data_IF_435486613539
#
_entry.id   IF_435486613539
#
_cell.length_a   1.000
_cell.length_b   1.000
_cell.length_c   1.000
_cell.angle_alpha   90.00
_cell.angle_beta   90.00
_cell.angle_gamma   90.00
#
_symmetry.space_group_name_H-M   'P 1'
#
loop_
_entity.id
_entity.type
_entity.pdbx_description
1 polymer ?
#
# COMPACT_ATOMS: atom_id res chain seq x y z
N UNK A 1 -57.05 17.58 0.95
CA UNK A 1 -56.45 16.20 1.92
C UNK A 1 -56.41 14.91 1.06
N UNK A 2 -55.08 14.33 1.08
CA UNK A 2 -54.87 13.47 0.57
C UNK A 2 -54.98 12.20 1.15
N UNK A 3 -55.47 11.05 1.30
CA UNK A 3 -55.98 9.81 1.56
C UNK A 3 -54.10 8.95 2.32
N UNK A 4 -54.27 9.00 3.61
CA UNK A 4 -53.20 8.22 4.14
C UNK A 4 -53.07 6.57 3.86
N UNK A 5 -51.59 6.14 3.39
CA UNK A 5 -50.69 5.46 3.11
C UNK A 5 -51.44 4.08 3.67
N UNK A 6 -51.86 2.69 2.86
CA UNK A 6 -52.31 1.62 3.30
C UNK A 6 -51.09 1.33 4.10
N UNK A 7 -51.54 -0.19 5.53
CA UNK A 7 -50.53 -0.46 5.99
C UNK A 7 -50.33 -2.09 5.35
N UNK A 8 -49.17 -2.85 5.40
CA UNK A 8 -48.70 -3.66 4.89
C UNK A 8 -48.92 -4.96 5.61
N UNK A 9 -49.63 -6.40 5.34
CA UNK A 9 -50.17 -7.38 7.06
C UNK A 9 -48.63 -8.16 7.29
N UNK A 10 -48.72 -8.59 8.25
CA UNK A 10 -47.73 -9.56 9.30
C UNK A 10 -47.37 -10.63 9.08
N UNK A 11 -46.11 -10.96 8.25
CA UNK A 11 -45.82 -12.45 8.85
C UNK A 11 -46.02 -13.33 10.12
N UNK A 12 -46.41 -14.66 9.64
CA UNK A 12 -46.93 -15.45 11.08
C UNK A 12 -45.64 -16.20 11.47
N UNK A 13 -45.93 -15.57 13.16
CA UNK A 13 -45.01 -16.55 14.24
C UNK A 13 -44.96 -17.92 13.74
N UNK A 14 -43.59 -18.15 13.89
CA UNK A 14 -44.00 -19.76 14.00
C UNK A 14 -43.28 -20.11 15.51
N UNK A 15 -44.40 -20.45 16.63
CA UNK A 15 -43.70 -20.75 17.74
C UNK A 15 -44.64 -22.13 18.34
N UNK A 16 -43.34 -23.74 18.70
CA UNK A 16 -44.15 -23.93 19.48
C UNK A 16 -43.51 -25.05 19.12
N UNK A 17 -42.50 -25.73 20.74
CA UNK A 17 -42.68 -26.80 21.21
C UNK A 17 -42.18 -28.55 20.88
N UNK A 18 -41.26 -29.15 21.20
CA UNK A 18 -41.12 -29.70 22.57
C UNK A 18 -39.97 -30.49 23.35
N UNK A 19 -39.42 -30.62 23.71
CA UNK A 19 -39.09 -31.29 24.89
C UNK A 19 -38.92 -33.12 24.77
N UNK A 20 -37.86 -33.23 25.11
CA UNK A 20 -37.75 -34.98 25.80
C UNK A 20 -36.19 -35.39 26.17
N UNK A 21 -35.81 -34.94 27.49
CA UNK A 21 -34.73 -35.43 28.55
C UNK A 21 -34.76 -37.35 27.92
N UNK A 22 -33.78 -37.77 28.14
CA UNK A 22 -32.88 -38.93 28.09
C UNK A 22 -31.66 -39.09 28.39
N UNK A 23 -31.19 -39.35 29.49
CA UNK A 23 -29.95 -39.64 29.98
C UNK A 23 -29.71 -41.17 29.39
N UNK A 24 -28.50 -41.11 28.95
CA UNK A 24 -27.70 -42.37 29.18
C UNK A 24 -26.69 -42.72 28.44
N UNK A 25 -25.70 -42.66 29.96
CA UNK A 25 -24.18 -42.96 29.78
C UNK A 25 -23.99 -44.58 29.32
N UNK A 26 -23.18 -44.67 27.66
CA UNK A 26 -22.82 -45.52 27.69
C UNK A 26 -21.16 -45.04 26.66
N UNK A 27 -20.12 -45.88 27.85
CA UNK A 27 -18.84 -46.02 27.61
C UNK A 27 -18.69 -46.57 26.60
N UNK A 28 -18.02 -46.23 25.72
CA UNK A 28 -17.31 -46.98 24.06
C UNK A 28 -16.15 -46.45 23.27
N UNK A 29 -15.33 -46.86 23.84
CA UNK A 29 -13.83 -46.45 22.94
C UNK A 29 -13.93 -46.81 21.73
N UNK A 30 -13.88 -45.74 20.11
CA UNK A 30 -13.17 -45.69 18.94
C UNK A 30 -12.90 -45.03 18.86
N UNK A 31 -11.37 -44.35 18.91
CA UNK A 31 -10.89 -43.29 18.52
C UNK A 31 -10.45 -43.37 16.53
N UNK A 32 -11.31 -43.05 16.04
CA UNK A 32 -11.11 -42.81 14.63
C UNK A 32 -10.43 -41.25 14.47
N UNK A 33 -9.24 -40.97 14.21
CA UNK A 33 -8.44 -40.01 14.36
C UNK A 33 -8.86 -39.87 12.56
N UNK A 34 -9.36 -38.54 12.81
CA UNK A 34 -9.52 -37.84 11.78
C UNK A 34 -8.44 -37.14 11.03
N UNK A 35 -7.82 -37.44 10.01
CA UNK A 35 -6.56 -36.35 9.76
C UNK A 35 -6.46 -34.83 9.60
N UNK A 36 -6.11 -34.36 10.74
CA UNK A 36 -5.74 -33.06 10.38
C UNK A 36 -4.82 -32.85 9.52
N UNK A 37 -5.48 -32.62 8.67
CA UNK A 37 -4.57 -31.76 6.85
C UNK A 37 -4.01 -30.77 7.69
N UNK A 38 -2.96 -31.00 7.86
CA UNK A 38 -1.94 -29.94 8.27
C UNK A 38 -1.36 -29.23 7.17
N UNK A 39 -1.39 -27.90 6.61
CA UNK A 39 -1.10 -27.41 5.34
C UNK A 39 0.49 -27.99 5.42
N UNK A 40 0.34 -28.51 4.12
CA UNK A 40 2.19 -28.63 3.95
C UNK A 40 2.90 -27.70 4.08
N UNK A 41 3.46 -27.42 4.92
CA UNK A 41 4.94 -26.57 5.16
C UNK A 41 5.79 -27.22 3.91
N UNK A 42 5.62 -26.67 2.53
CA UNK A 42 6.32 -26.39 1.32
C UNK A 42 7.63 -25.98 1.66
N UNK A 43 9.02 -26.71 1.01
CA UNK A 43 10.12 -26.45 1.39
C UNK A 43 10.95 -24.84 0.94
N UNK A 44 11.25 -24.27 1.83
CA UNK A 44 11.66 -22.73 1.73
C UNK A 44 12.23 -22.54 0.65
N UNK A 45 13.01 -23.47 0.24
CA UNK A 45 14.02 -23.59 -0.96
C UNK A 45 13.33 -23.09 -2.00
N UNK A 46 12.66 -23.17 -2.64
CA UNK A 46 12.05 -22.80 -3.88
C UNK A 46 11.23 -21.55 -3.72
N UNK A 47 11.28 -20.54 -3.06
CA UNK A 47 10.33 -19.40 -2.57
C UNK A 47 11.67 -17.63 -3.48
N UNK A 48 10.68 -17.43 -4.21
CA UNK A 48 11.50 -16.73 -4.69
C UNK A 48 11.26 -14.99 -4.37
N UNK A 49 10.39 -14.91 -3.52
CA UNK A 49 10.05 -13.37 -3.10
C UNK A 49 9.76 -13.73 -1.42
N UNK A 50 10.74 -12.89 -0.95
CA UNK A 50 9.55 -12.48 0.69
C UNK A 50 8.54 -11.04 1.22
N UNK A 51 8.01 -10.97 1.66
CA UNK A 51 7.34 -9.65 1.90
C UNK A 51 6.84 -9.82 3.18
N UNK A 52 7.13 -8.90 3.94
CA UNK A 52 6.73 -8.52 5.61
C UNK A 52 5.56 -7.39 4.97
N UNK A 53 4.53 -7.84 5.76
CA UNK A 53 2.94 -7.05 6.20
C UNK A 53 3.14 -5.93 6.93
N UNK A 54 2.42 -4.89 7.18
CA UNK A 54 2.33 -3.82 8.33
C UNK A 54 1.60 -4.90 9.22
N UNK A 55 0.92 -6.40 9.47
CA UNK A 55 0.46 -7.11 10.42
C UNK A 55 1.73 -7.78 11.35
N UNK A 56 2.85 -7.63 10.80
CA UNK A 56 4.14 -8.56 11.17
C UNK A 56 4.29 -10.12 10.46
N UNK A 57 2.65 -10.25 9.53
CA UNK A 57 3.10 -11.69 8.46
C UNK A 57 3.87 -11.40 7.82
N UNK A 58 5.10 -12.51 7.86
CA UNK A 58 6.10 -12.95 6.75
C UNK A 58 5.12 -14.04 5.54
N UNK A 59 5.25 -13.26 4.53
CA UNK A 59 4.84 -13.89 2.98
C UNK A 59 5.71 -14.64 2.64
N UNK A 60 5.99 -15.50 2.58
CA UNK A 60 6.91 -16.27 0.79
C UNK A 60 6.27 -16.71 0.01
N UNK A 61 6.62 -16.34 -1.07
CA UNK A 61 6.06 -16.96 -2.41
C UNK A 61 6.58 -16.82 -3.42
N UNK A 62 5.97 -17.90 -4.84
CA UNK A 62 6.55 -17.40 -5.98
C UNK A 62 5.74 -16.69 -6.85
N UNK A 63 6.90 -15.98 -7.61
CA UNK A 63 6.14 -15.09 -8.92
C UNK A 63 5.11 -16.08 -9.73
N UNK A 64 4.96 -17.18 -9.66
CA UNK A 64 3.49 -17.85 -10.30
C UNK A 64 2.45 -17.70 -9.14
N UNK A 65 2.71 -17.63 -8.32
CA UNK A 65 1.14 -17.37 -7.28
C UNK A 65 1.11 -15.74 -7.49
N UNK A 66 1.61 -14.73 -7.82
CA UNK A 66 0.75 -13.62 -8.32
C UNK A 66 -0.78 -13.94 -9.14
N UNK A 67 -1.21 -13.78 -8.96
CA UNK A 67 -2.59 -13.85 -9.87
C UNK A 67 -2.55 -12.78 -10.94
N UNK A 68 -2.56 -13.61 -12.09
CA UNK A 68 -2.65 -12.87 -13.84
C UNK A 68 -3.75 -11.82 -13.84
N UNK A 69 -4.69 -12.14 -13.28
CA UNK A 69 -5.97 -11.11 -13.37
C UNK A 69 -5.89 -10.05 -12.79
N UNK A 70 -5.13 -9.51 -12.15
CA UNK A 70 -5.46 -8.32 -10.82
C UNK A 70 -5.27 -7.14 -11.68
N UNK A 71 -6.32 -6.50 -11.95
CA UNK A 71 -6.24 -5.56 -12.56
C UNK A 71 -5.89 -4.31 -11.43
N UNK A 72 -4.90 -3.37 -13.08
CA UNK A 72 -4.26 -2.46 -12.44
C UNK A 72 -5.43 -1.36 -11.97
N UNK A 73 -5.68 -0.57 -10.85
CA UNK A 73 -6.65 -0.02 -9.99
C UNK A 73 -6.27 1.62 -10.93
N UNK A 74 -7.61 1.85 -10.98
CA UNK A 74 -7.55 3.26 -12.08
C UNK A 74 -8.14 4.00 -10.42
N UNK A 75 -7.26 4.75 -10.47
CA UNK A 75 -7.10 5.73 -8.77
C UNK A 75 -7.23 6.81 -8.87
N UNK A 76 -7.02 7.59 -10.27
CA UNK A 76 -6.93 8.51 -10.37
C UNK A 76 -8.23 9.47 -10.15
N UNK A 77 -9.47 8.68 -10.43
CA UNK A 77 -10.46 9.52 -9.83
C UNK A 77 -11.05 9.37 -8.57
N UNK A 78 -10.04 8.36 -7.62
CA UNK A 78 -10.99 8.17 -6.08
C UNK A 78 -9.47 8.57 -5.37
N UNK A 79 -9.28 9.37 -4.62
CA UNK A 79 -8.30 9.68 -3.73
C UNK A 79 -8.41 8.99 -2.70
N UNK A 80 -9.43 9.18 -2.08
CA UNK A 80 -10.04 8.62 -0.97
C UNK A 80 -9.78 6.63 -1.34
N UNK A 81 -9.85 6.01 -1.78
CA UNK A 81 -9.70 4.77 -2.21
C UNK A 81 -8.20 4.27 -2.29
N UNK A 82 -7.77 5.14 -2.72
CA UNK A 82 -6.00 5.28 -2.98
C UNK A 82 -5.26 5.03 -1.87
N UNK A 83 -6.05 6.10 -0.56
CA UNK A 83 -5.46 6.12 0.63
C UNK A 83 -5.68 5.13 1.48
N UNK A 84 -6.75 4.20 0.96
CA UNK A 84 -7.22 2.86 1.46
C UNK A 84 -6.68 2.10 1.55
N UNK A 85 -6.50 1.79 0.05
CA UNK A 85 -5.31 0.77 -0.10
C UNK A 85 -3.86 0.97 -0.49
N UNK A 86 -3.18 1.97 -0.02
CA UNK A 86 -2.21 2.25 -0.19
C UNK A 86 -0.87 1.42 1.09
N UNK A 87 -1.46 1.75 2.25
CA UNK A 87 -0.60 1.70 3.30
C UNK A 87 -0.97 0.17 4.51
N UNK A 88 -0.86 -1.02 5.16
CA UNK A 88 -1.48 -1.28 5.23
C UNK A 88 -1.12 -1.24 7.03
N UNK A 89 -0.14 0.02 7.12
CA UNK A 89 -0.11 -0.29 8.61
C UNK A 89 -0.82 1.49 8.68
N UNK A 90 -1.39 2.00 7.90
CA UNK A 90 -2.03 3.20 8.64
C UNK A 90 -3.46 3.07 8.91
N UNK A 91 -3.97 3.56 9.75
CA UNK A 91 -5.32 2.60 10.33
C UNK A 91 -6.61 3.30 9.84
N UNK A 92 -6.08 4.02 8.66
CA UNK A 92 -7.74 4.11 7.30
C UNK A 92 -7.36 2.80 6.35
N UNK A 93 -6.28 1.75 6.52
CA UNK A 93 -6.29 0.60 5.68
C UNK A 93 -7.43 -0.20 5.15
N UNK A 94 -8.12 -0.62 3.96
CA UNK A 94 -9.22 -1.25 4.02
C UNK A 94 -8.87 -2.54 3.05
N UNK A 95 -8.42 -4.01 3.65
CA UNK A 95 -8.30 -4.65 3.25
C UNK A 95 -9.27 -5.48 1.91
N UNK A 96 -10.69 -5.16 2.06
CA UNK A 96 -11.46 -5.42 1.40
C UNK A 96 -11.55 -5.22 -0.29
N UNK A 97 -11.14 -3.39 -0.11
CA UNK A 97 -10.86 -2.87 -1.46
C UNK A 97 -9.24 -3.06 -1.89
N UNK A 98 -8.44 -3.96 -1.22
CA UNK A 98 -7.24 -4.53 -1.83
C UNK A 98 -7.03 -5.28 -3.26
N UNK A 99 -6.42 -4.64 -4.70
CA UNK A 99 -7.02 -5.47 -5.86
C UNK A 99 -6.09 -6.93 -5.67
N UNK A 100 -5.30 -7.06 -4.92
CA UNK A 100 -4.18 -8.03 -4.94
C UNK A 100 -4.37 -8.86 -3.77
N UNK A 101 -4.86 -10.03 -3.57
CA UNK A 101 -4.35 -11.08 -2.86
C UNK A 101 -3.27 -12.28 -3.24
N UNK A 102 -2.51 -12.62 -2.21
CA UNK A 102 -1.60 -13.12 -2.26
C UNK A 102 -1.59 -14.63 -0.58
N UNK A 103 -1.90 -15.84 -1.14
CA UNK A 103 -2.05 -16.71 -0.02
C UNK A 103 -3.35 -16.35 0.93
N UNK A 104 -4.12 -15.74 0.36
CA UNK A 104 -5.32 -15.82 1.96
C UNK A 104 -5.30 -14.10 1.91
N UNK A 105 -3.72 -13.30 1.88
CA UNK A 105 -3.36 -11.93 2.51
C UNK A 105 -3.60 -11.01 1.30
N UNK A 106 -4.52 -9.80 1.79
CA UNK A 106 -4.72 -8.77 1.06
C UNK A 106 -3.40 -7.94 1.25
N UNK A 107 -2.84 -7.87 -0.17
CA UNK A 107 -1.33 -6.95 -0.17
C UNK A 107 -1.39 -4.85 -0.80
N UNK A 108 -1.28 -4.32 0.16
CA UNK A 108 -1.04 -2.99 0.02
C UNK A 108 -0.07 -2.76 -1.21
N UNK A 109 -0.69 -1.92 -1.90
CA UNK A 109 -0.26 -0.92 -2.62
C UNK A 109 1.36 -0.59 -2.43
N UNK A 110 1.63 -0.50 -1.61
CA UNK A 110 3.00 0.13 -1.67
C UNK A 110 4.18 -1.23 -1.33
N UNK A 111 3.71 -2.10 -1.89
CA UNK A 111 4.49 -3.12 -1.60
C UNK A 111 4.57 -4.08 -3.28
N UNK A 112 3.64 -3.55 -4.29
CA UNK A 112 4.17 -3.75 -4.98
C UNK A 112 5.18 -3.81 -6.39
N UNK A 113 5.91 -2.95 -5.60
CA UNK A 113 7.58 -2.51 -6.14
C UNK A 113 8.00 -4.11 -6.09
N UNK A 114 8.04 -4.67 -4.45
CA UNK A 114 8.57 -5.82 -4.63
C UNK A 114 7.92 -7.07 -4.50
N UNK A 115 6.75 -6.68 -4.65
CA UNK A 115 5.92 -8.43 -5.70
C UNK A 115 5.63 -8.43 -7.32
N UNK A 116 6.33 -7.30 -7.58
CA UNK A 116 6.46 -7.38 -9.07
C UNK A 116 8.14 -7.01 -9.69
N UNK A 117 9.07 -7.29 -8.49
CA UNK A 117 10.20 -6.78 -8.98
C UNK A 117 10.72 -7.42 -10.02
N UNK A 118 10.46 -9.10 -9.90
CA UNK A 118 11.31 -10.49 -10.61
C UNK A 118 10.01 -11.07 -11.58
N UNK A 119 8.99 -10.67 -11.46
CA UNK A 119 7.62 -10.55 -12.30
C UNK A 119 8.45 -11.16 -13.74
N UNK A 120 7.91 -12.93 -14.06
CA UNK A 120 8.67 -13.15 -15.55
C UNK A 120 8.22 -12.58 -16.58
N UNK A 121 6.67 -11.80 -16.36
CA UNK A 121 5.76 -11.40 -17.78
C UNK A 121 5.92 -9.96 -17.14
N UNK A 122 6.88 -9.39 -16.44
CA UNK A 122 7.17 -8.21 -16.88
C UNK A 122 6.74 -6.72 -16.43
N UNK A 123 5.39 -7.05 -15.50
CA UNK A 123 4.35 -6.73 -15.40
C UNK A 123 4.77 -5.20 -14.81
N UNK A 124 5.70 -5.06 -13.66
CA UNK A 124 6.61 -4.08 -13.18
C UNK A 124 6.51 -3.01 -13.98
N UNK A 125 7.42 -3.53 -15.16
CA UNK A 125 7.28 -2.05 -16.35
C UNK A 125 6.10 -1.44 -16.77
N UNK A 126 4.86 -1.99 -16.70
CA UNK A 126 3.77 -1.32 -16.89
C UNK A 126 3.43 -0.39 -15.85
N UNK A 127 3.50 -1.42 -14.75
CA UNK A 127 2.74 -0.49 -13.64
C UNK A 127 3.62 0.45 -12.81
N UNK A 128 5.06 0.42 -12.76
CA UNK A 128 6.14 1.26 -12.30
C UNK A 128 5.87 2.76 -12.81
N UNK A 129 5.25 3.43 -13.32
CA UNK A 129 4.86 4.50 -13.50
C UNK A 129 3.94 5.05 -13.06
N UNK A 130 2.12 4.62 -12.91
CA UNK A 130 1.54 4.67 -12.10
C UNK A 130 1.47 4.06 -10.39
N UNK A 131 1.99 3.27 -10.24
CA UNK A 131 2.85 3.31 -9.16
C UNK A 131 3.50 4.51 -8.36
N UNK A 132 4.15 4.56 -8.76
CA UNK A 132 5.52 6.31 -8.31
C UNK A 132 3.86 7.13 -8.11
N UNK A 133 3.17 7.79 -9.20
CA UNK A 133 2.73 8.88 -9.18
C UNK A 133 1.50 8.21 -7.80
N UNK A 134 0.87 7.20 -7.59
CA UNK A 134 0.12 6.78 -6.35
C UNK A 134 0.91 7.24 -5.22
N UNK A 135 2.07 6.58 -5.40
CA UNK A 135 3.33 7.06 -4.10
C UNK A 135 3.44 7.94 -3.48
N UNK A 136 2.81 9.33 -4.48
CA UNK A 136 3.22 10.65 -4.49
C UNK A 136 2.01 11.17 -3.43
N UNK A 137 0.76 10.77 -4.20
CA UNK A 137 -0.28 11.20 -3.41
C UNK A 137 -0.70 10.53 -2.32
N UNK A 138 -0.37 9.15 -2.47
CA UNK A 138 -0.87 8.80 -1.06
C UNK A 138 -0.03 8.81 0.26
N UNK A 139 1.31 9.12 -0.20
CA UNK A 139 2.36 9.95 1.12
C UNK A 139 2.17 11.11 1.43
N UNK A 140 1.64 12.06 0.54
CA UNK A 140 0.83 13.48 0.62
C UNK A 140 -1.00 13.16 1.66
N UNK A 141 -1.64 12.38 1.29
CA UNK A 141 -2.98 12.16 1.83
C UNK A 141 -2.63 11.84 3.30
N UNK A 142 -1.33 10.57 3.26
CA UNK A 142 -1.56 10.49 4.70
C UNK A 142 -0.95 10.86 5.80
N UNK A 143 -0.12 12.24 4.91
CA UNK A 143 0.57 13.35 6.40
C UNK A 143 -0.38 14.19 6.60
N UNK A 144 -2.11 14.50 6.16
CA UNK A 144 -2.40 15.24 6.51
C UNK A 144 -4.52 14.73 6.33
N UNK A 145 -5.46 15.40 7.05
CA UNK A 145 -6.43 15.00 7.30
C UNK A 145 -6.93 15.48 5.26
N UNK A 146 -7.95 14.66 4.82
CA UNK A 146 -8.75 14.73 3.99
C UNK A 146 -9.60 16.44 3.62
N UNK A 147 -9.56 16.90 4.70
CA UNK A 147 -9.68 18.53 4.50
C UNK A 147 -8.82 19.44 4.45
N UNK A 148 -7.98 18.92 4.85
CA UNK A 148 -6.54 19.82 4.76
C UNK A 148 -6.27 20.13 3.82
N UNK A 149 -6.18 18.47 2.80
CA UNK A 149 -4.90 18.01 1.71
C UNK A 149 -5.94 18.50 0.66
N UNK A 150 -7.48 18.52 0.60
CA UNK A 150 -8.46 19.26 0.02
C UNK A 150 -8.20 20.71 -0.14
N UNK A 151 -7.79 21.21 0.96
CA UNK A 151 -7.87 23.04 1.42
C UNK A 151 -6.64 23.33 0.70
N UNK A 152 -5.34 22.47 0.63
CA UNK A 152 -4.10 22.84 -0.24
C UNK A 152 -4.06 22.75 -1.45
N UNK A 153 -4.95 21.80 -1.92
CA UNK A 153 -5.18 20.92 -3.27
C UNK A 153 -6.40 21.84 -4.20
N UNK A 154 -7.29 23.54 -3.58
CA UNK A 154 -8.03 24.13 -4.30
C UNK A 154 -7.26 24.59 -5.62
N UNK A 155 -8.10 25.14 -6.39
CA UNK A 155 -7.22 26.37 -7.32
C UNK A 155 -8.18 27.32 -7.28
N UNK A 156 -8.36 28.33 -7.74
CA UNK A 156 -8.44 30.22 -7.63
C UNK A 156 -9.70 29.99 -8.00
N UNK A 157 -10.26 29.16 -8.18
CA UNK A 157 -11.78 28.66 -8.29
C UNK A 157 -12.74 28.40 -7.28
N UNK A 158 -11.91 27.71 -6.50
CA UNK A 158 -12.72 27.57 -5.42
C UNK A 158 -12.91 25.68 -5.57
N UNK A 159 -12.57 25.02 -6.45
CA UNK A 159 -12.68 23.14 -6.83
C UNK A 159 -11.43 23.27 -6.64
N UNK A 160 -11.37 21.73 -6.32
CA UNK A 160 -10.66 20.64 -5.84
C UNK A 160 -9.69 20.28 -7.37
N UNK A 161 -8.44 20.72 -7.29
CA UNK A 161 -7.62 20.91 -8.22
C UNK A 161 -7.71 18.74 -8.89
N UNK A 162 -7.38 18.44 -10.44
CA UNK A 162 -7.70 17.65 -10.59
C UNK A 162 -6.56 16.52 -10.35
N UNK A 163 -6.32 15.08 -10.53
CA UNK A 163 -5.48 14.00 -10.38
C UNK A 163 -3.96 14.82 -10.94
N UNK A 164 -4.03 15.04 -11.81
CA UNK A 164 -2.17 15.46 -12.92
C UNK A 164 -2.34 16.68 -12.27
N UNK A 165 -3.02 17.59 -11.90
CA UNK A 165 -2.56 19.06 -11.38
C UNK A 165 -1.81 18.85 -10.17
N UNK A 166 -2.51 18.06 -9.36
CA UNK A 166 -1.90 17.62 -7.83
C UNK A 166 -0.57 17.35 -8.12
N UNK A 167 -0.37 16.30 -8.92
CA UNK A 167 0.72 15.19 -9.61
C UNK A 167 2.15 16.28 -9.66
N UNK A 168 1.64 17.41 -10.64
CA UNK A 168 2.30 18.47 -10.70
C UNK A 168 3.22 19.01 -10.10
N UNK A 169 1.94 19.86 -9.19
CA UNK A 169 2.34 20.33 -7.83
C UNK A 169 3.29 19.72 -6.91
N UNK A 170 2.71 18.57 -7.41
CA UNK A 170 3.39 17.47 -6.21
C UNK A 170 5.14 17.56 -6.00
N UNK A 171 5.42 17.18 -8.09
CA UNK A 171 6.38 17.71 -8.52
C UNK A 171 7.45 18.43 -8.47
N UNK A 172 6.75 19.39 -8.42
CA UNK A 172 7.35 20.95 -8.54
C UNK A 172 7.84 21.22 -6.53
N UNK A 173 6.95 20.80 -6.17
CA UNK A 173 7.57 21.10 -4.90
C UNK A 173 9.03 20.31 -3.89
N UNK A 174 8.38 18.78 -4.44
CA UNK A 174 10.03 17.87 -4.31
C UNK A 174 11.52 18.41 -4.81
N UNK A 175 10.97 19.34 -6.25
CA UNK A 175 11.92 19.47 -7.06
C UNK A 175 12.84 20.45 -6.09
N UNK A 176 11.87 21.80 -5.52
CA UNK A 176 12.01 22.86 -5.02
C UNK A 176 12.34 22.45 -3.30
N UNK A 177 12.40 21.59 -2.87
CA UNK A 177 13.28 20.81 -1.61
C UNK A 177 14.14 20.41 -1.89
N UNK A 178 14.44 19.51 -3.28
CA UNK A 178 15.59 19.13 -3.20
C UNK A 178 16.65 20.40 -3.38
N UNK A 179 16.16 21.71 -3.76
CA UNK A 179 17.37 22.29 -3.97
C UNK A 179 17.47 23.16 -3.13
N UNK A 180 16.20 23.60 -1.93
CA UNK A 180 17.08 23.34 -0.52
C UNK A 180 18.21 23.19 0.00
N UNK A 181 17.53 21.29 -0.35
CA UNK A 181 18.55 20.84 1.00
C UNK A 181 19.90 20.55 0.04
N UNK A 182 20.31 20.70 -1.25
CA UNK A 182 20.98 20.61 -1.77
C UNK A 182 21.89 21.82 -1.30
N UNK A 183 21.03 23.41 -1.33
CA UNK A 183 21.52 24.83 -1.01
C UNK A 183 22.20 24.41 0.66
N UNK A 184 21.27 23.80 1.33
CA UNK A 184 21.58 23.57 2.92
C UNK A 184 23.04 23.09 2.89
N UNK A 185 23.14 22.00 2.17
CA UNK A 185 24.23 21.17 2.02
C UNK A 185 25.73 21.61 1.90
N UNK A 186 25.64 22.71 1.03
CA UNK A 186 26.55 23.42 0.22
C UNK A 186 26.83 24.19 1.43
N UNK A 187 25.67 24.96 1.89
CA UNK A 187 26.36 26.01 2.95
C UNK A 187 26.77 25.47 3.78
N UNK A 188 26.44 23.79 4.65
CA UNK A 188 27.03 23.56 6.08
C UNK A 188 28.34 22.80 5.41
N UNK A 189 28.70 22.49 4.23
CA UNK A 189 29.59 21.89 3.98
C UNK A 189 30.65 22.42 3.41
N UNK A 190 30.90 23.66 2.87
CA UNK A 190 31.29 24.59 2.71
C UNK A 190 33.14 23.79 2.03
N UNK A 191 33.95 23.97 2.39
CA UNK A 191 35.33 23.60 1.57
C UNK A 191 35.15 22.02 1.40
N UNK A 192 34.64 21.35 2.48
CA UNK A 192 34.81 19.98 2.68
C UNK A 192 33.57 19.24 1.83
N UNK A 193 32.68 20.24 0.88
CA UNK A 193 31.35 19.99 0.04
C UNK A 193 32.16 18.83 -0.73
N UNK A 194 33.26 19.21 -1.88
CA UNK A 194 33.56 18.46 -2.62
C UNK A 194 34.12 17.02 -2.51
N UNK A 195 34.31 17.10 -1.47
CA UNK A 195 34.83 15.57 -0.41
C UNK A 195 33.70 14.84 -0.25
N UNK A 196 32.55 15.50 0.20
CA UNK A 196 31.60 14.59 1.12
C UNK A 196 30.65 14.50 -0.33
N UNK A 197 30.62 15.34 -1.27
CA UNK A 197 29.44 15.10 -2.27
C UNK A 197 30.14 15.24 -3.53
N UNK A 198 31.00 13.95 -3.75
CA UNK A 198 31.52 13.79 -4.94
C UNK A 198 30.95 12.30 -5.57
N UNK A 199 31.89 11.60 -5.96
CA UNK A 199 31.39 10.26 -6.95
C UNK A 199 33.15 9.98 -7.81
N UNK A 200 33.49 8.65 -7.85
CA UNK A 200 34.15 8.75 -9.23
C UNK A 200 33.39 8.25 -10.40
N UNK A 201 34.15 8.83 -11.50
CA UNK A 201 33.71 8.47 -12.97
C UNK A 201 34.72 8.40 -13.96
N UNK A 202 35.47 7.31 -14.17
CA UNK A 202 36.13 6.92 -15.24
C UNK A 202 37.37 7.16 -14.53
N UNK A 203 38.14 6.89 -13.61
CA UNK A 203 38.75 7.06 -12.50
C UNK A 203 39.66 9.02 -12.10
N UNK A 204 38.33 9.22 -12.33
CA UNK A 204 38.43 10.90 -11.84
C UNK A 204 37.60 11.10 -10.55
N UNK A 205 37.46 11.94 -9.25
CA UNK A 205 36.61 12.57 -8.57
C UNK A 205 35.64 13.08 -9.40
N UNK A 206 34.55 13.53 -9.03
CA UNK A 206 33.63 14.31 -10.00
C UNK A 206 32.60 14.43 -9.25
N UNK A 207 32.41 16.35 -8.65
CA UNK A 207 31.32 16.57 -7.97
C UNK A 207 30.16 16.70 -7.72
N UNK A 208 29.06 16.08 -7.22
CA UNK A 208 27.54 15.52 -7.50
C UNK A 208 26.70 17.40 -8.04
N UNK A 209 26.19 17.50 -8.46
CA UNK A 209 25.79 18.70 -8.87
C UNK A 209 24.54 18.63 -9.44
N UNK A 210 23.37 17.50 -9.67
CA UNK A 210 21.85 16.95 -9.34
C UNK A 210 22.18 16.81 -7.75
N UNK A 211 20.64 18.20 -7.94
CA UNK A 211 20.24 18.57 -6.47
C UNK A 211 19.64 17.33 -5.46
N UNK A 212 19.00 16.58 -6.70
CA UNK A 212 18.26 15.35 -6.36
C UNK A 212 19.36 14.05 -5.73
N UNK A 213 20.40 13.75 -6.34
CA UNK A 213 21.68 13.47 -6.28
C UNK A 213 22.40 13.60 -4.83
N UNK A 214 22.50 15.09 -4.28
CA UNK A 214 22.81 16.17 -3.32
C UNK A 214 22.10 15.44 -2.05
N UNK A 215 20.66 15.86 -2.54
CA UNK A 215 19.84 15.90 -1.53
C UNK A 215 19.57 14.25 -0.74
N UNK A 216 19.73 13.34 -1.33
CA UNK A 216 19.71 11.53 -1.24
C UNK A 216 21.04 11.59 -0.44
N UNK A 217 22.26 12.05 -0.59
CA UNK A 217 23.73 12.14 -0.06
C UNK A 217 23.57 12.66 1.09
N UNK A 218 22.90 14.07 1.37
CA UNK A 218 22.45 15.23 2.40
C UNK A 218 21.71 14.42 3.53
N UNK A 219 20.72 13.54 3.30
CA UNK A 219 19.73 13.26 4.27
C UNK A 219 20.65 11.92 4.56
N UNK A 220 21.44 10.64 4.53
CA UNK A 220 22.00 10.22 4.64
C UNK A 220 22.83 10.06 5.44
N UNK A 221 23.76 10.93 5.18
CA UNK A 221 25.00 11.88 6.33
C UNK A 221 24.32 12.22 7.51
N UNK A 222 23.20 12.81 7.64
CA UNK A 222 22.26 13.20 8.58
C UNK A 222 21.52 12.01 9.51
N UNK A 223 21.57 10.90 9.33
CA UNK A 223 20.91 9.47 9.88
C UNK A 223 21.68 8.89 10.15
N UNK A 224 23.11 9.39 10.87
CA UNK A 224 24.01 8.71 11.72
C UNK A 224 24.48 9.09 12.96
#
# INVERSE_FOLDING_TARGET
>A
MPPPPAIPPPLPLAVTTQTSLQSGIELGSSLRATPVVIPSLQPIGDRDHTLQLGSGVVLYFRASEIPDGSPVPILSKDLPRLGKIWDDTHSSWDPALAPLVIQGHPIALKYWQVVYRRDPKGRWNYIKKYWHNWKMIAERWHKSTPENFWAEFMDENGKQKSYTQILEELREQRKQDCLAIAASAQEEYGDIYFSKFSYHKKGKRVAMTDPRAVSRHYKRCKTV
#
